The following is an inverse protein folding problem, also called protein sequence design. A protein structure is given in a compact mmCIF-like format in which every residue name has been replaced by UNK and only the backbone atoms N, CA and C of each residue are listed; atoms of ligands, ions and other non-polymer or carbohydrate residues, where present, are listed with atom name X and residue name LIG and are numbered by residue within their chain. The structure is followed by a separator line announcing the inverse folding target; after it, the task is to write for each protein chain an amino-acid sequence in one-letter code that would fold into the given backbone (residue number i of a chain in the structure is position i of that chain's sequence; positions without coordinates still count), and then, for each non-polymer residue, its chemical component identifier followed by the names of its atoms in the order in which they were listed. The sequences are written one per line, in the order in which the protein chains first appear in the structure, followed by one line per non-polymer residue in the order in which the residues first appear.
data_IF_397900419764
#
_entry.id   IF_397900419764
#
_cell.length_a   1.000
_cell.length_b   1.000
_cell.length_c   1.000
_cell.angle_alpha   90.00
_cell.angle_beta   90.00
_cell.angle_gamma   90.00
#
_symmetry.space_group_name_H-M   'P 1'
#
loop_
_entity.id
_entity.type
_entity.pdbx_description
1 polymer ?
#
# COMPACT_ATOMS: atom_id res chain seq x y z
N UNK A 1 -9.37 -0.89 -0.14
CA UNK A 1 -9.74 -1.20 -1.56
C UNK A 1 -9.38 0.19 -2.25
N UNK A 2 -8.51 -0.03 -3.25
CA UNK A 2 -8.19 1.26 -3.35
C UNK A 2 -8.88 1.32 -4.96
N UNK A 3 -9.23 2.44 -5.46
CA UNK A 3 -9.27 3.13 -7.12
C UNK A 3 -8.13 4.13 -6.88
N UNK A 4 -7.07 3.31 -7.86
CA UNK A 4 -5.64 3.98 -8.06
C UNK A 4 -5.63 5.27 -8.19
N UNK A 5 -6.65 5.49 -9.72
CA UNK A 5 -6.49 7.65 -10.13
C UNK A 5 -7.14 7.82 -8.97
N UNK A 6 -8.37 7.46 -8.41
CA UNK A 6 -9.06 8.73 -7.30
C UNK A 6 -8.55 8.49 -6.43
N UNK A 7 -7.62 7.56 -5.55
CA UNK A 7 -7.06 7.90 -4.54
C UNK A 7 -5.51 8.29 -4.52
N UNK A 8 -4.84 8.55 -5.55
CA UNK A 8 -3.61 8.97 -5.79
C UNK A 8 -4.00 10.75 -5.96
N UNK A 9 -5.19 10.83 -6.30
CA UNK A 9 -5.31 12.33 -6.79
C UNK A 9 -5.53 13.09 -4.94
N UNK A 10 -6.51 12.29 -4.52
CA UNK A 10 -6.40 12.80 -3.09
C UNK A 10 -5.44 12.49 -2.54
N UNK A 11 -4.21 11.49 -2.71
CA UNK A 11 -3.17 11.36 -1.74
C UNK A 11 -2.50 12.81 -2.12
N UNK A 12 -1.77 13.47 -3.49
CA UNK A 12 -1.68 13.94 -4.20
C UNK A 12 -1.96 15.63 -3.48
N UNK A 13 -3.19 15.71 -3.62
CA UNK A 13 -4.08 16.97 -2.85
C UNK A 13 -3.37 17.19 -1.47
N UNK A 14 -3.57 16.04 -0.72
CA UNK A 14 -3.12 15.57 0.73
C UNK A 14 -1.43 15.62 1.13
N UNK A 15 -0.84 15.59 0.07
CA UNK A 15 0.55 15.92 0.02
C UNK A 15 0.67 17.55 0.18
N UNK A 16 0.34 17.87 -1.23
CA UNK A 16 0.67 19.02 -1.77
C UNK A 16 0.34 20.32 -0.38
N UNK A 17 -1.62 20.39 -0.16
CA UNK A 17 -1.26 20.65 1.36
C UNK A 17 -0.79 20.83 2.25
N UNK A 18 0.02 19.57 2.60
CA UNK A 18 1.01 19.06 3.76
C UNK A 18 1.89 19.93 3.76
N UNK A 19 3.00 19.73 2.45
CA UNK A 19 3.79 20.66 1.93
C UNK A 19 3.64 22.11 2.25
N UNK A 20 3.04 22.74 1.28
CA UNK A 20 2.54 24.22 1.69
C UNK A 20 2.68 24.53 3.52
N UNK A 21 1.63 23.63 4.68
CA UNK A 21 1.55 23.68 6.07
C UNK A 21 2.73 23.61 6.19
N UNK A 22 3.68 22.51 6.00
CA UNK A 22 5.33 22.38 6.11
C UNK A 22 5.88 23.73 5.79
N UNK A 23 6.06 24.28 4.58
CA UNK A 23 6.81 25.43 4.11
C UNK A 23 6.00 26.87 4.86
N UNK A 24 4.97 27.08 5.40
CA UNK A 24 4.78 28.03 6.30
C UNK A 24 5.19 27.98 7.33
N UNK A 25 4.58 27.18 7.75
CA UNK A 25 5.78 26.61 9.47
C UNK A 25 6.63 26.94 9.47
N UNK A 26 7.96 26.63 8.44
CA UNK A 26 9.35 27.19 8.46
C UNK A 26 9.29 28.46 8.43
N UNK A 27 7.86 29.54 7.82
CA UNK A 27 8.65 30.48 7.35
C UNK A 27 7.50 31.67 8.94
N UNK A 28 7.18 30.55 9.46
CA UNK A 28 6.52 31.38 10.48
C UNK A 28 7.79 31.09 12.16
N UNK A 29 8.00 30.03 11.78
CA UNK A 29 9.75 30.02 12.68
C UNK A 29 10.68 30.69 12.27
N UNK A 30 11.39 30.99 10.79
CA UNK A 30 11.85 31.75 10.52
C UNK A 30 11.83 33.27 11.30
N UNK A 31 10.34 33.64 11.31
CA UNK A 31 9.56 35.07 11.49
C UNK A 31 9.66 35.47 13.15
N UNK A 32 9.34 34.28 13.77
CA UNK A 32 8.79 34.63 14.95
C UNK A 32 9.99 33.75 16.24
N UNK A 33 10.63 32.97 15.58
CA UNK A 33 11.43 32.15 16.73
C UNK A 33 11.38 30.82 17.30
N UNK A 34 11.52 30.17 17.74
CA UNK A 34 11.28 28.94 18.49
C UNK A 34 9.98 28.92 19.42
N UNK A 35 9.71 30.07 19.67
CA UNK A 35 8.86 29.86 20.82
C UNK A 35 7.14 29.84 19.83
N UNK A 36 7.12 29.83 18.95
CA UNK A 36 5.81 29.77 17.79
C UNK A 36 5.38 28.35 17.75
N UNK A 37 4.54 28.46 18.53
CA UNK A 37 3.66 27.04 18.53
C UNK A 37 3.24 26.41 17.50
N UNK A 38 2.51 27.33 16.61
CA UNK A 38 1.83 27.35 15.59
C UNK A 38 2.42 27.07 14.51
N UNK A 39 4.16 27.74 14.62
CA UNK A 39 5.31 27.25 13.63
C UNK A 39 5.17 25.95 13.13
N UNK A 40 5.93 25.58 14.83
CA UNK A 40 6.58 23.88 15.30
C UNK A 40 5.10 23.12 14.82
N UNK A 41 4.05 23.01 15.11
CA UNK A 41 3.02 22.15 14.57
C UNK A 41 2.93 22.05 13.54
N UNK A 42 2.42 23.21 12.93
CA UNK A 42 2.70 23.11 11.46
C UNK A 42 3.64 21.85 10.37
N UNK A 43 5.17 22.74 10.97
CA UNK A 43 6.23 21.98 10.26
C UNK A 43 6.53 20.27 11.07
N UNK A 44 5.82 20.24 12.01
CA UNK A 44 5.87 18.60 12.37
C UNK A 44 4.71 17.56 11.68
N UNK A 45 3.50 18.47 11.87
CA UNK A 45 2.36 17.21 10.95
C UNK A 45 2.32 17.60 9.84
N UNK A 46 2.73 18.66 9.29
CA UNK A 46 3.13 18.97 7.57
C UNK A 46 4.12 17.75 6.75
N UNK A 47 5.18 17.91 7.96
CA UNK A 47 6.65 16.85 7.33
C UNK A 47 5.80 16.00 7.71
N UNK A 48 5.37 15.43 8.25
CA UNK A 48 4.99 13.81 8.47
C UNK A 48 4.11 13.74 7.69
N UNK A 49 2.61 14.49 7.32
CA UNK A 49 1.22 14.06 6.46
C UNK A 49 1.78 14.19 4.74
N UNK A 50 3.36 14.97 4.82
CA UNK A 50 3.68 15.54 3.44
C UNK A 50 4.41 13.64 2.72
N UNK A 51 5.47 13.70 3.95
CA UNK A 51 6.08 12.01 3.20
C UNK A 51 5.26 10.94 3.77
N UNK A 52 4.41 10.72 4.34
CA UNK A 52 3.57 9.51 4.22
C UNK A 52 2.49 9.73 2.49
N UNK A 53 2.00 10.78 2.49
CA UNK A 53 1.43 11.17 1.44
C UNK A 53 2.40 10.80 -0.10
N UNK A 54 3.75 10.91 0.44
CA UNK A 54 4.50 11.24 -0.77
C UNK A 54 5.07 9.47 -0.96
N UNK A 55 4.85 8.89 0.02
CA UNK A 55 5.02 7.12 0.10
C UNK A 55 3.29 6.51 -0.96
N UNK A 56 2.88 6.95 -0.07
CA UNK A 56 1.00 6.91 -0.86
C UNK A 56 1.18 7.46 -2.69
N UNK A 57 1.51 8.27 -3.17
CA UNK A 57 2.11 8.39 -4.27
C UNK A 57 2.44 7.62 -5.19
N UNK A 58 3.75 7.31 -4.33
CA UNK A 58 4.43 6.32 -4.89
C UNK A 58 4.26 5.01 -5.50
N UNK A 59 3.47 4.59 -4.45
CA UNK A 59 2.85 3.10 -4.04
C UNK A 59 1.48 3.30 -5.33
N UNK A 60 1.02 4.36 -4.65
CA UNK A 60 -0.49 4.23 -6.50
C UNK A 60 -0.32 4.49 -7.65
N UNK A 61 0.86 5.25 -7.88
CA UNK A 61 1.82 5.33 -9.21
C UNK A 61 2.50 3.72 -9.49
N UNK A 62 3.05 3.57 -8.78
CA UNK A 62 3.85 2.05 -9.20
C UNK A 62 2.29 0.91 -8.69
N UNK A 63 1.29 0.83 -8.49
CA UNK A 63 0.15 0.11 -8.63
C UNK A 63 -0.89 0.50 -10.37
N UNK A 64 -1.09 1.88 -10.57
CA UNK A 64 -1.46 1.74 -11.66
C UNK A 64 -0.26 1.89 -12.92
N UNK A 65 1.06 1.50 -12.93
CA UNK A 65 1.79 1.01 -13.27
C UNK A 65 1.69 -0.50 -14.20
N UNK A 66 1.69 -1.55 -13.04
CA UNK A 66 0.99 -2.56 -12.75
C UNK A 66 -0.19 -3.12 -13.76
N UNK A 67 -1.19 -1.97 -13.63
CA UNK A 67 -2.50 -2.22 -14.24
C UNK A 67 -2.36 -2.17 -15.55
N UNK A 68 -1.95 -1.15 -15.86
CA UNK A 68 -1.26 -0.78 -17.47
C UNK A 68 -0.35 -1.53 -17.77
N UNK A 69 0.58 -2.42 -17.32
CA UNK A 69 1.37 -3.39 -17.82
C UNK A 69 0.06 -4.97 -18.21
N UNK A 70 -0.46 -4.92 -16.90
CA UNK A 70 -1.52 -6.31 -17.50
C UNK A 70 -2.87 -5.59 -17.98
N UNK A 71 -3.20 -4.84 -18.29
CA UNK A 71 -4.23 -3.97 -19.73
C UNK A 71 -3.86 -4.20 -20.82
N UNK A 72 -2.33 -4.28 -21.21
CA UNK A 72 -1.35 -4.54 -21.75
C UNK A 72 -0.98 -5.97 -22.92
N UNK A 73 -1.42 -6.92 -21.99
CA UNK A 73 -1.18 -8.21 -21.85
C UNK A 73 0.44 -8.37 -21.43
N UNK A 74 0.74 -7.71 -20.23
CA UNK A 74 2.39 -8.00 -20.21
C UNK A 74 2.31 -8.51 -18.50
N UNK A 75 2.74 -10.13 -19.29
CA UNK A 75 3.14 -10.79 -17.89
C UNK A 75 1.59 -11.51 -17.52
N UNK A 76 0.71 -11.59 -18.45
CA UNK A 76 -1.00 -12.20 -18.28
C UNK A 76 -0.93 -13.65 -18.74
N UNK A 77 -1.07 -14.51 -18.22
CA UNK A 77 -1.01 -16.18 -19.01
C UNK A 77 -2.36 -16.55 -18.88
N UNK A 78 -3.72 -15.90 -18.20
CA UNK A 78 -5.08 -16.35 -18.44
C UNK A 78 -5.73 -14.72 -18.26
N UNK A 79 -6.66 -14.82 -19.73
CA UNK A 79 -7.96 -13.68 -19.84
C UNK A 79 -8.88 -14.23 -20.07
N UNK A 80 -10.27 -13.90 -19.10
CA UNK A 80 -11.19 -14.15 -19.60
C UNK A 80 -12.13 -12.73 -19.65
N UNK A 81 -13.69 -13.06 -20.53
CA UNK A 81 -14.60 -11.72 -20.13
C UNK A 81 -15.58 -12.44 -19.38
N UNK A 82 -15.95 -12.23 -18.45
CA UNK A 82 -17.50 -12.11 -17.95
C UNK A 82 -18.65 -11.52 -18.13
N UNK A 83 -19.55 -12.21 -19.04
CA UNK A 83 -20.59 -11.58 -19.18
C UNK A 83 -21.19 -10.98 -18.50
N UNK A 84 -22.20 -9.94 -18.66
CA UNK A 84 -23.28 -9.39 -17.93
C UNK A 84 -24.18 -9.53 -17.55
N UNK A 85 -25.00 -10.78 -17.96
CA UNK A 85 -25.77 -11.60 -17.07
C UNK A 85 -25.21 -12.45 -15.80
N UNK A 86 -23.52 -12.77 -16.14
CA UNK A 86 -22.59 -13.76 -15.18
C UNK A 86 -22.28 -12.63 -14.09
N UNK A 87 -22.48 -11.77 -14.54
CA UNK A 87 -21.93 -10.87 -13.43
C UNK A 87 -22.87 -10.63 -12.86
N UNK A 88 -24.32 -10.04 -12.89
CA UNK A 88 -25.58 -10.08 -13.07
C UNK A 88 -26.16 -11.08 -11.20
N UNK A 89 -25.63 -12.48 -11.88
CA UNK A 89 -26.07 -13.56 -10.97
C UNK A 89 -25.09 -13.80 -10.06
N UNK A 90 -23.65 -13.41 -10.45
CA UNK A 90 -22.78 -13.80 -9.05
C UNK A 90 -22.71 -12.12 -8.16
N UNK A 91 -23.28 -11.25 -8.43
CA UNK A 91 -23.93 -10.16 -7.50
C UNK A 91 -25.27 -10.71 -6.92
N UNK A 92 -25.91 -11.17 -7.54
CA UNK A 92 -26.98 -11.71 -6.77
C UNK A 92 -26.91 -12.33 -5.56
N UNK A 93 -26.01 -13.56 -6.19
CA UNK A 93 -25.25 -14.00 -5.12
C UNK A 93 -24.64 -14.16 -4.40
N UNK A 94 -23.51 -12.74 -3.79
CA UNK A 94 -22.73 -12.33 -2.84
C UNK A 94 -23.62 -11.31 -2.01
N UNK A 95 -24.76 -11.22 -2.90
CA UNK A 95 -25.44 -10.25 -1.81
C UNK A 95 -26.30 -11.06 -0.81
N UNK A 96 -26.45 -12.37 -0.84
CA UNK A 96 -27.02 -13.49 0.04
C UNK A 96 -26.10 -13.81 0.79
N UNK A 97 -24.83 -13.24 1.07
CA UNK A 97 -23.98 -13.84 1.78
C UNK A 97 -23.21 -12.29 3.01
N UNK A 98 -23.09 -12.72 4.22
CA UNK A 98 -23.44 -12.27 5.38
C UNK A 98 -22.19 -10.71 4.90
N UNK A 99 -22.14 -9.72 4.56
CA UNK A 99 -21.49 -8.54 4.60
C UNK A 99 -19.95 -8.48 4.81
N UNK A 100 -19.43 -9.38 6.03
CA UNK A 100 -18.12 -9.78 5.92
C UNK A 100 -17.59 -11.03 5.41
N UNK A 101 -18.02 -12.13 4.74
CA UNK A 101 -18.15 -13.15 4.15
C UNK A 101 -18.22 -12.62 2.25
N UNK A 102 -18.39 -11.10 2.18
CA UNK A 102 -18.78 -10.85 1.01
C UNK A 102 -17.31 -10.55 0.14
N UNK A 103 -17.09 -11.27 -0.78
CA UNK A 103 -15.76 -10.71 -1.73
C UNK A 103 -15.63 -9.48 -1.78
N UNK A 104 -14.15 -8.98 -2.16
CA UNK A 104 -13.96 -7.70 -2.17
C UNK A 104 -13.67 -7.26 -3.84
N UNK A 105 -14.34 -8.03 -4.64
CA UNK A 105 -14.59 -8.11 -6.04
C UNK A 105 -16.34 -8.17 -6.26
N UNK A 106 -16.49 -6.35 -6.05
CA UNK A 106 -17.97 -5.89 -6.13
C UNK A 106 -18.35 -5.25 -7.77
N UNK A 107 -18.37 -5.68 -8.73
CA UNK A 107 -18.46 -5.40 -9.98
C UNK A 107 -20.17 -4.30 -10.16
N UNK A 108 -20.42 -4.11 -10.91
CA UNK A 108 -21.21 -3.07 -11.34
C UNK A 108 -22.59 -4.03 -12.23
N UNK A 109 -23.41 -4.49 -11.55
CA UNK A 109 -24.80 -5.76 -12.66
C UNK A 109 -24.72 -5.29 -13.66
N UNK A 110 -24.98 -5.86 -14.50
CA UNK A 110 -25.52 -5.27 -16.30
C UNK A 110 -24.41 -5.26 -16.86
N UNK A 111 -23.21 -5.19 -16.60
CA UNK A 111 -21.90 -4.66 -17.13
C UNK A 111 -20.84 -6.09 -17.28
N UNK A 112 -20.34 -6.45 -18.46
CA UNK A 112 -19.43 -6.87 -18.78
C UNK A 112 -18.21 -7.07 -18.27
N UNK A 113 -17.26 -7.60 -17.47
CA UNK A 113 -16.17 -7.14 -16.67
C UNK A 113 -15.01 -8.17 -17.02
N UNK A 114 -14.02 -7.42 -17.61
CA UNK A 114 -12.68 -8.49 -17.93
C UNK A 114 -12.09 -8.57 -16.89
N UNK A 115 -11.36 -9.91 -16.76
CA UNK A 115 -10.15 -10.68 -15.92
C UNK A 115 -8.79 -10.63 -16.15
N UNK A 116 -8.15 -10.17 -15.68
CA UNK A 116 -6.68 -10.51 -16.51
C UNK A 116 -5.87 -11.44 -14.97
N UNK A 117 -5.38 -12.50 -15.59
CA UNK A 117 -4.43 -13.48 -14.63
C UNK A 117 -2.57 -12.71 -14.69
N UNK A 118 -1.85 -12.32 -13.61
CA UNK A 118 -0.70 -12.44 -13.94
C UNK A 118 0.17 -13.36 -13.01
N UNK A 119 1.26 -13.36 -12.73
CA UNK A 119 2.34 -14.45 -11.47
C UNK A 119 1.78 -13.81 -10.79
N UNK A 120 1.21 -12.82 -9.58
CA UNK A 120 1.46 -12.74 -8.45
C UNK A 120 0.10 -11.37 -8.48
N UNK A 121 -1.18 -11.67 -9.10
CA UNK A 121 -2.12 -10.92 -9.14
C UNK A 121 -2.88 -10.92 -10.20
N UNK A 122 -4.53 -10.46 -9.65
CA UNK A 122 -5.85 -10.44 -10.91
C UNK A 122 -6.64 -8.66 -10.61
N UNK A 123 -6.20 -8.56 -12.06
CA UNK A 123 -7.10 -6.87 -12.67
C UNK A 123 -8.64 -7.91 -13.02
N UNK A 124 -9.58 -7.61 -12.55
CA UNK A 124 -10.99 -7.65 -12.60
C UNK A 124 -11.93 -6.90 -12.88
N UNK A 125 -12.51 -6.43 -13.90
CA UNK A 125 -13.26 -4.98 -13.93
C UNK A 125 -12.81 -3.88 -13.55
N UNK A 126 -11.06 -3.98 -14.13
CA UNK A 126 -10.38 -2.23 -13.45
C UNK A 126 -10.04 -2.39 -12.45
N UNK A 127 -10.12 -3.62 -11.56
CA UNK A 127 -9.47 -3.54 -10.01
C UNK A 127 -8.43 -4.50 -10.04
N UNK A 128 -7.63 -3.93 -9.24
CA UNK A 128 -6.48 -4.61 -9.07
C UNK A 128 -6.41 -5.17 -7.73
N UNK A 129 -6.44 -7.08 -7.82
CA UNK A 129 -6.23 -7.34 -6.51
C UNK A 129 -4.67 -8.09 -6.44
N UNK A 130 -4.07 -8.17 -5.71
CA UNK A 130 -2.18 -8.80 -5.14
C UNK A 130 -2.50 -9.96 -4.55
N UNK A 131 -2.50 -10.68 -5.00
CA UNK A 131 -2.47 -12.55 -4.82
C UNK A 131 -0.98 -12.67 -4.75
N UNK A 132 -0.69 -12.39 -3.57
CA UNK A 132 1.08 -12.46 -3.41
C UNK A 132 0.98 -13.61 -2.08
N UNK A 133 1.90 -14.89 -2.23
CA UNK A 133 2.04 -15.58 -0.98
C UNK A 133 3.05 -15.44 0.16
N UNK A 134 2.97 -13.95 -0.21
CA UNK A 134 3.91 -13.30 1.26
C UNK A 134 3.65 -11.88 1.34
N UNK A 135 3.70 -11.18 2.17
CA UNK A 135 4.05 -10.02 2.88
C UNK A 135 3.02 -9.60 3.98
N UNK A 136 2.62 -8.14 3.58
CA UNK A 136 1.32 -7.55 4.64
C UNK A 136 0.16 -8.22 4.50
N UNK A 137 -0.51 -8.79 3.15
CA UNK A 137 -1.73 -9.46 2.48
C UNK A 137 -1.00 -10.69 1.43
N UNK A 138 -1.68 -11.81 2.00
CA UNK A 138 -1.25 -13.15 1.49
C UNK A 138 -2.27 -13.62 1.01
N UNK A 139 -2.74 -14.32 -0.29
CA UNK A 139 -3.58 -15.51 -0.17
C UNK A 139 -2.95 -16.55 0.46
N UNK A 140 -3.85 -17.43 1.08
CA UNK A 140 -3.63 -18.82 2.11
C UNK A 140 -4.46 -19.87 1.19
N UNK A 141 -5.39 -19.61 0.47
CA UNK A 141 -5.99 -21.11 -0.52
C UNK A 141 -6.53 -20.25 -1.57
N UNK A 142 -6.33 -21.42 -2.73
CA UNK A 142 -6.80 -21.31 -3.65
C UNK A 142 -7.77 -22.07 -4.11
N UNK A 143 -9.12 -21.96 -4.91
CA UNK A 143 -10.37 -23.12 -4.97
C UNK A 143 -11.08 -22.75 -6.02
N UNK A 144 -11.71 -24.07 -7.08
CA UNK A 144 -13.17 -23.82 -7.58
C UNK A 144 -14.09 -23.92 -6.90
N UNK A 145 -15.06 -23.06 -6.22
CA UNK A 145 -16.33 -23.25 -5.92
C UNK A 145 -17.39 -23.48 -6.95
N UNK A 146 -17.92 -24.77 -7.00
CA UNK A 146 -19.30 -24.44 -7.97
C UNK A 146 -20.52 -24.07 -7.66
N UNK A 147 -20.82 -23.46 -8.93
CA UNK A 147 -21.94 -23.48 -8.88
C UNK A 147 -23.16 -21.86 -10.23
N UNK A 148 -23.84 -21.22 -10.02
CA UNK A 148 -23.89 -20.55 -11.30
C UNK A 148 -24.03 -19.45 -10.85
N UNK A 149 -22.85 -18.77 -11.04
CA UNK A 149 -22.05 -19.29 -11.85
C UNK A 149 -20.58 -19.92 -11.03
N UNK A 150 -20.14 -20.49 -11.64
CA UNK A 150 -18.52 -21.34 -11.11
C UNK A 150 -17.69 -19.98 -11.14
N UNK A 151 -16.88 -20.41 -9.51
CA UNK A 151 -16.41 -18.90 -9.24
C UNK A 151 -14.60 -19.69 -8.96
N UNK A 152 -13.15 -18.92 -8.96
CA UNK A 152 -12.30 -19.28 -8.08
C UNK A 152 -12.36 -18.32 -7.05
N UNK A 153 -12.43 -19.12 -5.89
CA UNK A 153 -11.89 -18.39 -4.45
C UNK A 153 -10.67 -18.13 -4.06
N UNK A 154 -10.15 -16.87 -4.04
CA UNK A 154 -8.65 -16.97 -3.19
C UNK A 154 -9.42 -16.66 -1.44
N UNK A 155 -8.54 -17.55 -0.75
CA UNK A 155 -8.91 -16.47 0.29
C UNK A 155 -7.61 -15.85 0.62
N UNK A 156 -8.02 -14.80 1.56
CA UNK A 156 -6.59 -13.41 1.76
C UNK A 156 -6.62 -13.36 3.22
N UNK A 157 -5.47 -13.16 3.27
CA UNK A 157 -5.53 -12.90 5.58
C UNK A 157 -4.58 -11.75 5.14
N UNK A 158 -4.99 -10.49 5.68
CA UNK A 158 -4.15 -9.03 5.64
C UNK A 158 -3.79 -9.02 6.89
N UNK A 159 -2.65 -8.04 7.35
CA UNK A 159 -2.66 -7.28 8.95
C UNK A 159 -3.44 -6.42 8.70
N UNK A 160 -4.81 -6.29 9.45
CA UNK A 160 -5.15 -5.15 9.31
C UNK A 160 -5.00 -5.20 11.11
N UNK A 161 -5.08 -3.37 11.06
CA UNK A 161 -5.21 -2.89 12.76
C UNK A 161 -6.87 -2.67 13.25
N UNK A 162 -7.41 -3.89 13.88
CA UNK A 162 -8.95 -3.64 14.08
C UNK A 162 -8.90 -2.70 15.22
N UNK A 163 -7.49 -2.08 16.21
CA UNK A 163 -7.44 -1.06 16.84
C UNK A 163 -6.34 -0.53 17.28
N UNK A 164 -5.94 0.61 17.35
CA UNK A 164 -4.89 1.23 17.90
C UNK A 164 -3.87 0.25 19.25
N UNK A 165 -4.35 -0.63 19.11
CA UNK A 165 -3.42 -1.64 20.05
C UNK A 165 -3.46 -3.02 19.85
N UNK A 166 -4.50 -3.68 19.20
CA UNK A 166 -4.31 -4.80 18.43
C UNK A 166 -4.34 -5.27 16.77
N UNK A 167 -3.24 -5.62 16.80
CA UNK A 167 -2.99 -6.36 15.24
C UNK A 167 -3.54 -7.27 15.01
N UNK A 168 -5.15 -7.19 14.31
CA UNK A 168 -5.78 -8.72 14.27
C UNK A 168 -5.59 -8.91 12.73
N UNK A 169 -5.51 -10.17 12.34
CA UNK A 169 -5.35 -10.82 11.02
C UNK A 169 -6.72 -11.25 10.60
N UNK A 170 -6.84 -9.66 9.86
CA UNK A 170 -8.45 -9.89 8.88
C UNK A 170 -8.16 -11.21 7.63
N UNK A 171 -9.38 -11.42 7.93
CA UNK A 171 -9.55 -12.34 6.61
C UNK A 171 -10.66 -12.03 5.62
N UNK A 172 -10.81 -12.16 4.24
CA UNK A 172 -11.54 -11.57 2.96
C UNK A 172 -11.36 -12.42 2.09
N UNK A 173 -12.29 -12.46 1.32
CA UNK A 173 -12.03 -13.75 0.14
C UNK A 173 -12.15 -12.57 -0.68
N UNK A 174 -11.61 -13.17 -1.80
CA UNK A 174 -11.70 -12.98 -3.48
C UNK A 174 -12.34 -13.53 -4.43
N UNK A 175 -13.38 -13.46 -4.51
CA UNK A 175 -14.25 -14.42 -5.71
C UNK A 175 -14.18 -13.83 -7.01
N UNK A 176 -13.87 -14.27 -8.30
CA UNK A 176 -13.68 -14.45 -9.52
C UNK A 176 -14.56 -15.43 -10.14
N UNK A 177 -15.92 -15.22 -10.95
CA UNK A 177 -16.71 -15.70 -11.56
C UNK A 177 -16.09 -16.41 -12.81
N UNK A 178 -16.59 -18.18 -13.03
CA UNK A 178 -15.64 -18.16 -14.34
C UNK A 178 -16.78 -18.46 -15.47
N UNK A 179 -16.77 -17.96 -16.45
CA UNK A 179 -17.83 -18.47 -17.33
C UNK A 179 -17.76 -19.78 -18.28
N UNK A 180 -19.01 -20.10 -18.61
CA UNK A 180 -18.39 -21.44 -18.92
C UNK A 180 -17.61 -21.76 -20.24
N UNK A 181 -16.98 -21.00 -21.25
CA UNK A 181 -16.02 -21.16 -21.83
C UNK A 181 -14.57 -20.73 -21.31
N UNK A 182 -14.58 -20.52 -19.98
CA UNK A 182 -13.35 -20.15 -19.22
C UNK A 182 -12.83 -21.15 -18.24
N UNK A 183 -13.59 -22.39 -18.44
CA UNK A 183 -12.88 -23.80 -16.80
C UNK A 183 -11.85 -23.92 -17.35
N UNK A 184 -11.28 -24.50 -18.14
CA UNK A 184 -9.68 -24.69 -18.47
C UNK A 184 -8.74 -23.62 -18.76
N UNK A 185 -9.25 -22.64 -18.71
CA UNK A 185 -8.21 -21.19 -18.10
C UNK A 185 -8.52 -21.36 -16.53
N UNK A 186 -9.26 -21.17 -16.19
CA UNK A 186 -9.41 -21.51 -14.59
C UNK A 186 -8.98 -22.46 -14.07
N UNK A 187 -9.05 -23.78 -14.42
CA UNK A 187 -7.97 -24.70 -13.70
C UNK A 187 -6.54 -24.39 -13.94
N UNK A 188 -6.08 -24.17 -15.01
CA UNK A 188 -4.91 -23.34 -15.05
C UNK A 188 -3.88 -22.18 -14.08
N UNK A 189 -5.28 -21.05 -13.91
CA UNK A 189 -4.78 -20.64 -12.72
C UNK A 189 -4.55 -20.78 -11.18
N UNK A 190 -6.41 -21.82 -11.12
CA UNK A 190 -5.51 -22.81 -9.63
C UNK A 190 -4.48 -23.39 -9.43
N UNK A 191 -4.22 -24.14 -10.76
CA UNK A 191 -2.43 -24.88 -10.39
C UNK A 191 -1.98 -24.05 -10.26
N UNK A 192 -1.91 -22.82 -11.36
CA UNK A 192 -0.71 -22.14 -11.08
C UNK A 192 -0.58 -21.43 -9.43
N UNK A 193 -1.52 -20.85 -8.98
CA UNK A 193 -1.56 -20.47 -7.80
C UNK A 193 -1.28 -21.36 -6.44
N UNK A 194 -1.87 -22.33 -6.58
CA UNK A 194 -1.59 -23.43 -5.73
C UNK A 194 0.14 -23.68 -5.40
N UNK A 195 0.80 -23.90 -6.85
CA UNK A 195 2.42 -23.95 -6.75
C UNK A 195 3.05 -22.82 -6.51
N UNK A 196 2.51 -21.76 -6.34
CA UNK A 196 2.77 -20.36 -5.74
C UNK A 196 3.26 -20.03 -4.61
N UNK A 197 2.13 -20.83 -4.19
CA UNK A 197 1.43 -21.24 -2.16
C UNK A 197 2.40 -22.46 -1.93
N UNK A 198 3.21 -23.26 -2.63
CA UNK A 198 3.62 -23.98 -2.18
C UNK A 198 5.41 -23.90 -2.45
N UNK A 199 5.81 -23.21 -3.08
CA UNK A 199 7.05 -23.14 -4.05
C UNK A 199 7.43 -21.72 -3.50
N UNK A 200 7.08 -20.77 -1.96
CA UNK A 200 7.39 -19.76 -1.65
C UNK A 200 8.48 -19.37 -0.59
N UNK A 201 9.85 -19.15 -1.12
CA UNK A 201 10.86 -19.42 0.12
C UNK A 201 10.28 -17.84 0.62
N UNK A 202 10.47 -17.63 1.62
CA UNK A 202 10.11 -15.93 2.49
C UNK A 202 11.44 -15.07 1.76
N UNK A 203 10.32 -13.84 0.92
CA UNK A 203 11.67 -13.20 -0.18
C UNK A 203 12.20 -12.09 1.13
N UNK A 204 13.49 -12.82 1.90
CA UNK A 204 13.81 -12.43 2.93
C UNK A 204 14.45 -10.97 2.43
N UNK A 205 14.82 -11.06 0.95
CA UNK A 205 15.83 -10.44 -0.09
C UNK A 205 14.86 -8.31 -0.11
N UNK A 206 13.46 -8.87 -0.41
CA UNK A 206 13.12 -7.58 -0.28
C UNK A 206 12.52 -6.85 1.33
N UNK A 207 12.25 -7.84 2.51
CA UNK A 207 12.48 -7.26 3.61
C UNK A 207 13.91 -6.76 4.14
N UNK A 208 15.48 -6.99 3.49
CA UNK A 208 16.77 -6.58 4.19
C UNK A 208 17.05 -5.75 3.30
N UNK A 209 16.20 -5.21 1.63
CA UNK A 209 16.27 -4.09 1.24
C UNK A 209 15.76 -2.74 2.03
N UNK A 210 14.31 -3.41 2.16
CA UNK A 210 13.45 -1.81 3.25
C UNK A 210 14.23 -1.83 4.11
N UNK A 211 14.87 -2.83 5.21
CA UNK A 211 15.81 -2.46 6.09
C UNK A 211 17.08 -1.45 6.10
N UNK A 212 17.77 -1.85 4.83
CA UNK A 212 18.81 -0.71 4.51
C UNK A 212 18.40 0.52 4.25
N UNK A 213 17.72 0.51 3.46
CA UNK A 213 16.55 1.83 3.28
C UNK A 213 16.33 3.05 4.44
N UNK A 214 15.72 2.56 5.19
CA UNK A 214 15.27 2.77 6.73
C UNK A 214 16.61 2.94 7.55
N UNK A 215 17.62 2.04 7.34
CA UNK A 215 18.70 2.51 8.24
C UNK A 215 19.76 3.71 7.51
N UNK A 216 19.61 3.59 5.95
CA UNK A 216 19.69 4.90 5.51
C UNK A 216 19.48 6.08 5.51
N UNK A 217 17.91 6.07 5.76
CA UNK A 217 17.51 7.17 6.36
C UNK A 217 17.30 8.07 7.46
N UNK A 218 17.79 6.91 8.55
CA UNK A 218 18.13 6.71 9.82
C UNK A 218 19.51 7.91 10.07
N UNK A 219 20.51 7.22 9.43
CA UNK A 219 21.62 7.64 9.14
C UNK A 219 21.80 9.18 8.70
N UNK A 220 21.13 9.48 7.39
CA UNK A 220 21.21 10.74 6.71
C UNK A 220 20.39 11.72 7.71
N UNK A 221 19.45 11.64 8.51
CA UNK A 221 18.37 12.33 9.41
C UNK A 221 19.51 12.67 10.54
N UNK A 222 20.17 11.42 10.96
CA UNK A 222 21.50 11.86 12.31
C UNK A 222 22.01 12.82 11.93
N UNK A 223 23.01 12.51 10.64
CA UNK A 223 23.65 13.78 10.50
C UNK A 223 23.25 14.97 9.62
N UNK A 224 21.73 15.31 9.56
CA UNK A 224 21.51 16.67 9.89
C UNK A 224 20.89 17.10 10.67
N UNK A 225 20.53 16.42 11.80
CA UNK A 225 20.34 17.18 13.31
C UNK A 225 21.76 16.90 13.96
N UNK A 226 22.73 16.58 13.71
CA UNK A 226 23.60 17.00 14.17
C UNK A 226 24.37 18.26 13.34
N UNK A 227 24.43 18.28 12.44
CA UNK A 227 24.97 19.70 11.80
C UNK A 227 24.24 20.99 12.11
N UNK A 228 22.39 20.55 12.33
CA UNK A 228 21.56 21.39 12.71
C UNK A 228 22.03 22.00 14.03
N UNK A 229 22.33 20.72 15.34
CA UNK A 229 22.92 21.21 16.64
C UNK A 229 24.20 21.92 16.74
N UNK A 230 25.39 21.40 16.02
CA UNK A 230 26.27 22.31 15.55
C UNK A 230 26.43 23.37 14.82
N UNK A 231 25.66 23.94 14.28
CA UNK A 231 25.73 25.54 13.74
C UNK A 231 24.82 26.24 15.01
N UNK A 232 23.64 25.35 15.88
CA UNK A 232 22.86 26.20 16.57
C UNK A 232 23.95 26.63 17.88
N UNK A 233 25.01 25.93 17.87
CA UNK A 233 25.98 26.07 19.07
C UNK A 233 26.96 27.03 18.72
N UNK A 234 27.38 27.11 17.20
CA UNK A 234 27.93 27.89 17.07
C UNK A 234 27.26 29.41 16.90
N UNK A 235 26.23 29.05 16.35
CA UNK A 235 25.19 30.61 16.82
C UNK A 235 24.84 30.65 17.82
N UNK A 236 25.24 30.25 19.14
CA UNK A 236 25.21 30.69 20.67
C UNK A 236 23.21 30.77 20.76
N UNK A 237 22.48 29.72 20.19
CA UNK A 237 21.24 30.00 19.98
C UNK A 237 20.46 31.20 19.77
N UNK A 238 20.98 32.42 19.43
CA UNK A 238 20.57 33.51 19.39
C UNK A 238 19.47 33.78 18.13
N UNK A 239 19.47 33.14 17.45
CA UNK A 239 17.85 32.76 16.97
C UNK A 239 18.25 33.89 15.40
N UNK A 240 19.39 34.52 14.60
CA UNK A 240 19.09 34.82 14.13
C UNK A 240 19.08 34.06 11.95
N UNK A 241 19.52 32.86 12.34
CA UNK A 241 19.52 31.83 11.52
C UNK A 241 18.80 30.97 11.76
N UNK A 242 17.63 30.32 11.00
CA UNK A 242 16.71 29.14 11.35
C UNK A 242 17.14 28.06 11.01
N UNK A 243 18.04 28.25 9.85
CA UNK A 243 18.49 27.09 9.36
C UNK A 243 18.74 25.71 10.41
N UNK A 244 19.59 26.06 11.86
CA UNK A 244 20.37 25.25 12.12
C UNK A 244 18.66 24.34 13.13
N UNK A 245 18.10 25.64 13.84
CA UNK A 245 16.28 24.38 14.04
C UNK A 245 15.72 23.82 13.08
N UNK A 246 15.77 24.26 11.19
CA UNK A 246 14.96 23.73 10.55
C UNK A 246 15.71 22.22 10.57
N UNK A 247 17.14 22.26 10.27
CA UNK A 247 17.64 21.22 9.69
C UNK A 247 17.75 19.98 11.56
N UNK A 248 17.34 20.28 12.57
CA UNK A 248 17.44 19.80 13.55
C UNK A 248 15.69 18.94 13.28
N UNK A 249 14.89 19.92 13.26
CA UNK A 249 13.70 19.39 13.38
C UNK A 249 13.11 18.11 12.06
N UNK A 250 14.06 18.42 10.82
CA UNK A 250 13.96 17.94 9.55
C UNK A 250 14.78 16.38 10.20
N UNK A 251 15.89 16.26 10.85
CA UNK A 251 16.43 15.38 11.06
C UNK A 251 15.99 14.53 12.08
N UNK A 252 15.06 14.77 12.95
CA UNK A 252 14.57 14.67 13.98
C UNK A 252 13.10 13.35 13.43
N UNK A 253 12.40 14.30 12.31
CA UNK A 253 11.17 13.69 11.88
C UNK A 253 11.07 12.52 11.34
N UNK A 254 12.57 13.07 10.12
CA UNK A 254 13.27 11.62 8.88
C UNK A 254 13.59 10.73 9.86
N UNK A 255 14.37 10.47 10.68
CA UNK A 255 14.77 9.92 11.76
C UNK A 255 13.63 9.00 12.61
N UNK A 256 13.23 9.71 12.76
CA UNK A 256 12.01 9.29 13.24
C UNK A 256 11.47 7.74 12.46
N UNK A 257 10.87 8.34 11.32
CA UNK A 257 10.44 7.56 10.35
C UNK A 257 10.77 6.65 9.60
N UNK A 258 12.73 7.00 9.51
CA UNK A 258 13.65 5.26 9.03
C UNK A 258 13.18 4.58 9.96
N UNK A 259 13.46 5.33 11.14
CA UNK A 259 12.88 3.91 12.53
C UNK A 259 11.53 2.88 12.34
N UNK A 260 10.58 3.70 11.56
CA UNK A 260 9.83 2.79 11.92
C UNK A 260 9.60 1.73 10.53
N UNK A 261 10.13 2.27 9.94
CA UNK A 261 10.41 1.45 8.40
C UNK A 261 11.51 0.82 8.31
N UNK A 262 12.21 1.05 9.43
CA UNK A 262 13.73 -0.50 9.75
C UNK A 262 12.88 -0.97 10.69
N UNK A 263 11.91 -1.09 11.58
CA UNK A 263 11.63 -1.72 12.56
C UNK A 263 10.12 -2.78 11.93
N UNK A 264 9.43 -2.21 11.26
CA UNK A 264 8.47 -3.03 10.17
C UNK A 264 9.41 -3.87 9.61
N UNK A 265 10.12 -3.69 8.63
CA UNK A 265 11.12 -4.77 7.91
C UNK A 265 11.83 -5.54 8.87
N UNK A 266 12.31 -5.21 9.76
CA UNK A 266 12.62 -6.13 11.03
C UNK A 266 11.73 -7.05 11.25
N UNK A 267 10.59 -6.82 11.63
CA UNK A 267 9.37 -7.49 12.14
C UNK A 267 9.20 -8.32 10.95
N UNK A 268 8.87 -8.02 9.77
CA UNK A 268 8.45 -9.03 9.13
C UNK A 268 9.81 -9.86 8.55
N UNK A 269 11.12 -9.51 8.76
CA UNK A 269 11.84 -10.42 8.69
C UNK A 269 12.14 -11.72 9.51
N UNK A 270 11.70 -11.48 10.92
CA UNK A 270 11.28 -12.46 11.87
C UNK A 270 10.82 -13.07 11.53
N UNK A 271 9.50 -12.76 11.02
CA UNK A 271 7.97 -13.74 10.99
C UNK A 271 8.34 -14.23 9.57
N UNK A 272 9.33 -14.47 8.45
CA UNK A 272 9.94 -14.94 7.48
C UNK A 272 10.79 -16.04 7.61
N UNK A 273 11.48 -15.84 8.47
CA UNK A 273 12.72 -17.13 9.41
C UNK A 273 11.92 -18.11 10.13
#
# INVERSE_FOLDING_TARGET
MIHAKRDSLIALIATLLALAAFAWGLQRLSLYGQNDTAGGAAVAIGGLVAFFGLLMILNFRWALTLTRRMERGQGVFARWTVPADTVTAYVALEAQRAWVQRSRWRPKPGKAAEVLFSNDAVLAGGRYHGLRSKGLQVFTHVHLLPGTPDVIEFLIREITTSSAHNYAAGQFELRIPVPPGARQEAENVIAHFTKVRTDAPADARFWRLRRKIGLGIVLLSALSAAGGYILAEQADWRGEDPTALILLIVGAIFGLMGLVLTLIATVAIRRAS
#
